data_IF_481409608311
#
_entry.id   IF_481409608311
#
_cell.length_a   1.000
_cell.length_b   1.000
_cell.length_c   1.000
_cell.angle_alpha   90.00
_cell.angle_beta   90.00
_cell.angle_gamma   90.00
#
_symmetry.space_group_name_H-M   'P 1'
#
loop_
_entity.id
_entity.type
_entity.pdbx_description
1 polymer ?
#
# COMPACT_ATOMS: atom_id res chain seq x y z
N UNK A 1 -11.25 -1.77 0.59
CA UNK A 1 -10.15 -2.72 -0.47
C UNK A 1 -8.80 -2.07 -0.87
N UNK A 2 -7.46 -2.79 -0.46
CA UNK A 2 -6.64 -1.72 -1.12
C UNK A 2 -6.23 -1.84 -2.83
N UNK A 3 -5.40 -1.03 -2.98
CA UNK A 3 -5.37 -0.77 -4.85
C UNK A 3 -4.19 -1.90 -4.54
N UNK A 4 -4.59 -2.60 -5.68
CA UNK A 4 -3.18 -3.53 -6.54
C UNK A 4 -4.03 -4.53 -6.98
N UNK A 5 -2.71 -5.78 -7.93
CA UNK A 5 -3.76 -7.09 -8.47
C UNK A 5 -2.47 -7.87 -8.14
N UNK A 6 -2.68 -8.80 -9.99
CA UNK A 6 -1.60 -10.20 -9.87
C UNK A 6 -0.32 -9.76 -10.15
N UNK A 7 0.71 -10.24 -9.43
CA UNK A 7 2.03 -10.29 -10.38
C UNK A 7 2.37 -10.40 -11.50
N UNK A 8 2.34 -10.25 -12.61
CA UNK A 8 3.10 -10.99 -13.78
C UNK A 8 4.07 -11.29 -14.04
N UNK A 9 4.41 -12.42 -15.50
CA UNK A 9 5.66 -13.08 -15.29
C UNK A 9 6.60 -11.75 -15.75
N UNK A 10 7.95 -12.28 -15.02
CA UNK A 10 8.65 -11.54 -15.21
C UNK A 10 9.06 -10.01 -14.43
N UNK A 11 7.81 -9.69 -13.46
CA UNK A 11 7.54 -8.55 -12.87
C UNK A 11 8.09 -9.02 -11.97
N UNK A 12 8.88 -7.55 -11.06
CA UNK A 12 9.10 -7.57 -9.40
C UNK A 12 8.00 -7.38 -8.83
N UNK A 13 7.91 -7.51 -7.12
CA UNK A 13 6.79 -7.02 -6.65
C UNK A 13 6.29 -5.73 -6.71
N UNK A 14 7.50 -4.64 -6.68
CA UNK A 14 7.21 -3.46 -6.70
C UNK A 14 7.18 -3.00 -7.86
N UNK A 15 7.74 -3.16 -8.97
CA UNK A 15 7.30 -2.92 -9.85
C UNK A 15 5.56 -3.43 -10.62
N UNK A 16 4.77 -4.17 -10.07
CA UNK A 16 3.78 -4.65 -9.97
C UNK A 16 2.80 -3.99 -9.44
N UNK A 17 3.33 -3.62 -8.08
CA UNK A 17 2.85 -2.68 -7.15
C UNK A 17 2.48 -1.15 -7.99
N UNK A 18 3.65 -0.52 -8.66
CA UNK A 18 3.79 0.83 -9.36
C UNK A 18 2.60 0.39 -10.52
N UNK A 19 2.70 -0.44 -11.25
CA UNK A 19 1.86 -0.62 -12.50
C UNK A 19 0.48 -0.56 -11.98
N UNK A 20 0.10 -1.52 -11.25
CA UNK A 20 -1.43 -1.57 -10.39
C UNK A 20 -1.74 -0.33 -9.92
N UNK A 21 -0.95 0.67 -8.69
CA UNK A 21 -1.87 2.03 -8.47
C UNK A 21 -1.75 2.82 -9.70
N UNK A 22 -0.83 2.97 -10.99
CA UNK A 22 -0.95 3.77 -12.40
C UNK A 22 -2.51 3.28 -12.93
N UNK A 23 -2.12 1.94 -13.01
CA UNK A 23 -3.78 1.42 -13.86
C UNK A 23 -4.65 1.95 -12.80
N UNK A 24 -4.90 1.84 -11.85
CA UNK A 24 -6.48 1.76 -11.03
C UNK A 24 -6.84 3.07 -11.05
N UNK A 25 -5.23 4.16 -9.98
CA UNK A 25 -5.83 5.41 -9.58
C UNK A 25 -5.23 6.61 -10.00
N UNK A 26 -4.46 6.26 -11.97
CA UNK A 26 -3.13 7.10 -12.10
C UNK A 26 -2.04 8.00 -11.44
N UNK A 27 -2.23 7.52 -9.94
CA UNK A 27 -0.93 8.03 -9.10
C UNK A 27 0.58 7.53 -9.38
N UNK A 28 1.12 8.68 -9.79
CA UNK A 28 2.60 8.36 -9.81
C UNK A 28 3.13 7.75 -8.26
N UNK A 29 3.85 6.41 -7.73
CA UNK A 29 4.25 5.72 -6.29
C UNK A 29 5.47 5.90 -6.25
N UNK A 30 6.36 5.94 -5.35
CA UNK A 30 7.11 5.03 -4.71
C UNK A 30 7.12 4.68 -3.39
N UNK A 31 8.06 3.40 -3.41
CA UNK A 31 8.03 2.73 -2.20
C UNK A 31 8.44 3.40 -0.99
N UNK A 32 8.41 3.80 -0.02
CA UNK A 32 8.57 4.22 1.13
C UNK A 32 9.91 3.21 1.90
N UNK A 33 11.24 3.65 1.33
CA UNK A 33 12.39 3.06 1.79
C UNK A 33 13.32 2.73 0.17
N UNK A 34 12.72 2.73 -0.66
CA UNK A 34 13.28 2.41 -1.87
C UNK A 34 14.33 3.90 -2.49
N UNK A 35 14.69 4.37 -1.83
CA UNK A 35 15.40 5.82 -2.10
C UNK A 35 16.94 5.27 -2.78
N UNK A 36 17.35 5.25 -3.67
CA UNK A 36 18.24 4.34 -3.90
C UNK A 36 19.65 4.61 -4.07
N UNK A 37 19.57 5.20 -2.58
CA UNK A 37 21.26 5.63 -1.96
C UNK A 37 21.34 5.04 -0.58
N UNK A 38 19.83 3.78 -0.51
CA UNK A 38 20.66 3.18 1.08
C UNK A 38 20.89 1.62 0.75
N UNK A 39 21.78 1.40 1.82
CA UNK A 39 22.16 -0.35 1.61
C UNK A 39 21.68 -1.25 1.31
N UNK A 40 22.29 -2.24 0.27
CA UNK A 40 21.90 -3.42 -0.10
C UNK A 40 21.34 -3.87 1.25
N UNK A 41 20.32 -4.64 1.62
CA UNK A 41 19.99 -5.23 2.53
C UNK A 41 18.90 -5.07 3.72
N UNK A 42 18.26 -3.85 3.56
CA UNK A 42 17.47 -3.20 4.46
C UNK A 42 16.16 -3.50 4.01
N UNK A 43 15.22 -4.07 4.88
CA UNK A 43 13.91 -4.60 4.58
C UNK A 43 12.83 -3.67 4.10
N UNK A 44 11.91 -4.09 3.30
CA UNK A 44 11.37 -3.12 2.90
C UNK A 44 10.17 -3.00 3.30
N UNK A 45 9.18 -2.21 4.07
CA UNK A 45 8.37 -2.15 5.32
C UNK A 45 7.02 -2.54 4.10
N UNK A 46 7.00 -3.75 3.97
CA UNK A 46 5.61 -4.48 3.73
C UNK A 46 4.93 -5.89 4.94
N UNK A 47 3.56 -5.43 4.78
CA UNK A 47 2.52 -6.43 5.51
C UNK A 47 2.29 -7.44 4.59
N UNK A 48 2.52 -8.91 5.10
CA UNK A 48 1.90 -10.09 4.52
C UNK A 48 0.51 -10.23 4.95
N UNK A 49 -0.82 -10.05 4.19
CA UNK A 49 -1.92 -11.04 4.35
C UNK A 49 -2.02 -12.14 3.25
N UNK A 50 -2.99 -13.05 4.39
CA UNK A 50 -3.37 -13.93 3.44
C UNK A 50 -4.87 -14.23 3.10
N UNK A 51 -5.29 -14.27 2.19
CA UNK A 51 -6.85 -14.48 1.53
C UNK A 51 -7.50 -15.47 1.43
N UNK A 52 -8.45 -16.35 1.62
CA UNK A 52 -9.12 -17.32 1.02
C UNK A 52 -10.02 -17.28 0.25
N UNK A 53 -9.71 -17.42 -1.31
CA UNK A 53 -11.30 -16.68 -2.49
C UNK A 53 -10.71 -18.22 -3.22
N UNK A 54 -12.39 -18.41 -3.54
CA UNK A 54 -12.48 -20.00 -3.98
C UNK A 54 -11.53 -20.97 -4.08
N UNK A 55 -11.52 -21.11 -3.10
CA UNK A 55 -10.48 -22.33 -2.31
C UNK A 55 -8.85 -21.93 -2.89
N UNK A 56 -8.76 -21.24 -3.46
CA UNK A 56 -7.11 -20.79 -3.71
C UNK A 56 -6.66 -19.79 -2.21
N UNK A 57 -5.48 -20.04 -1.66
CA UNK A 57 -4.94 -19.27 -0.76
C UNK A 57 -4.39 -18.39 -1.86
N UNK A 58 -4.43 -16.78 -1.68
CA UNK A 58 -4.10 -15.67 -1.87
C UNK A 58 -2.95 -15.16 -1.30
N UNK A 59 -1.64 -14.49 -1.23
CA UNK A 59 -0.38 -14.11 -0.44
C UNK A 59 -0.76 -12.87 -1.06
N UNK A 60 -0.99 -11.53 0.02
CA UNK A 60 -0.75 -10.52 -0.66
C UNK A 60 -0.01 -9.73 -0.03
N UNK A 61 1.00 -9.16 -0.85
CA UNK A 61 2.13 -7.79 -0.25
C UNK A 61 1.42 -6.83 -0.20
N UNK A 62 1.00 -6.42 0.69
CA UNK A 62 1.03 -4.81 0.71
C UNK A 62 1.96 -3.52 1.63
N UNK A 63 2.43 -3.01 0.49
CA UNK A 63 3.48 -2.17 0.61
C UNK A 63 3.15 -0.62 0.79
N UNK A 64 4.21 0.43 1.63
CA UNK A 64 3.51 0.96 2.23
C UNK A 64 4.80 2.44 1.43
N UNK A 65 3.54 3.11 0.40
CA UNK A 65 3.91 4.27 -0.79
C UNK A 65 4.05 5.60 -0.56
N UNK A 66 4.69 6.51 -1.23
CA UNK A 66 4.49 7.60 -1.33
C UNK A 66 3.98 8.57 -2.32
N UNK A 67 3.47 9.25 -2.55
CA UNK A 67 2.99 10.29 -3.85
C UNK A 67 3.18 12.05 -3.82
N UNK A 68 3.78 12.38 -5.31
CA UNK A 68 4.01 13.78 -4.53
C UNK A 68 2.47 14.72 -5.18
N UNK A 69 1.73 14.12 -5.67
CA UNK A 69 0.70 14.93 -6.12
C UNK A 69 -0.54 13.66 -6.36
N UNK A 70 -1.39 14.31 -5.18
CA UNK A 70 -2.58 13.89 -5.08
C UNK A 70 -3.93 14.05 -5.93
N UNK A 71 -3.89 15.32 -6.74
CA UNK A 71 -4.77 15.58 -7.88
C UNK A 71 -4.69 15.03 -8.95
N UNK A 72 -3.56 14.08 -9.39
CA UNK A 72 -4.01 13.20 -10.44
C UNK A 72 -4.58 11.96 -10.20
N UNK A 73 -5.27 11.84 -9.35
CA UNK A 73 -5.85 10.62 -8.61
C UNK A 73 -7.14 10.38 -9.59
N UNK A 74 -7.45 9.42 -10.56
CA UNK A 74 -8.55 9.26 -11.49
C UNK A 74 -8.93 7.52 -11.13
N UNK A 75 -10.09 7.28 -10.64
CA UNK A 75 -10.20 5.51 -10.99
C UNK A 75 -10.21 4.94 -12.35
N UNK A 76 -10.07 3.88 -12.43
CA UNK A 76 -11.02 3.12 -13.29
C UNK A 76 -11.48 2.28 -12.44
N UNK A 77 -13.10 2.89 -12.96
CA UNK A 77 -14.53 2.53 -12.60
C UNK A 77 -14.74 1.04 -12.80
N UNK A 78 -13.97 0.52 -13.62
CA UNK A 78 -14.14 -1.11 -13.49
C UNK A 78 -13.60 -2.36 -12.46
N UNK A 79 -12.72 -1.63 -11.42
CA UNK A 79 -12.22 -1.69 -10.29
C UNK A 79 -12.20 -1.08 -8.87
N UNK A 80 -12.34 0.01 -8.79
CA UNK A 80 -12.83 1.20 -7.85
C UNK A 80 -13.86 1.76 -7.86
N UNK A 81 -14.62 2.11 -7.45
CA UNK A 81 -15.80 2.72 -6.64
C UNK A 81 -15.84 4.38 -6.74
N UNK A 82 -14.62 4.12 -5.19
CA UNK A 82 -14.67 5.41 -4.39
C UNK A 82 -13.12 5.58 -4.15
N UNK A 83 -13.07 6.41 -3.43
CA UNK A 83 -11.34 6.49 -2.25
C UNK A 83 -12.30 7.54 -0.73
N UNK A 84 -11.09 7.27 0.13
CA UNK A 84 -11.69 8.24 1.21
C UNK A 84 -9.81 8.23 1.61
N UNK A 85 -9.70 9.43 1.78
CA UNK A 85 -8.51 9.96 2.79
C UNK A 85 -8.89 9.69 4.00
N UNK A 86 -7.78 9.47 4.70
CA UNK A 86 -8.15 8.79 6.29
C UNK A 86 -6.76 9.25 6.98
N UNK A 87 -7.66 10.36 8.07
CA UNK A 87 -6.37 10.46 9.56
C UNK A 87 -6.49 9.61 10.49
N UNK A 88 -4.82 9.12 11.46
CA UNK A 88 -4.67 8.33 12.35
C UNK A 88 -6.30 8.59 13.33
N UNK A 89 -6.83 9.98 13.48
CA UNK A 89 -7.51 10.56 14.54
C UNK A 89 -8.81 9.72 13.84
N UNK A 90 -9.14 9.67 12.81
CA UNK A 90 -10.35 9.25 11.97
C UNK A 90 -10.67 7.56 12.38
N UNK A 91 -9.38 7.12 11.75
CA UNK A 91 -9.41 5.67 12.10
C UNK A 91 -10.08 4.98 13.27
N UNK A 92 -9.51 5.97 14.15
CA UNK A 92 -10.05 5.87 16.10
C UNK A 92 -11.70 5.70 15.86
N UNK A 93 -12.16 6.04 14.91
CA UNK A 93 -13.97 6.08 15.27
C UNK A 93 -14.29 5.16 13.93
N UNK A 94 -13.78 4.77 13.27
CA UNK A 94 -13.81 3.84 12.26
C UNK A 94 -14.15 3.02 12.63
N UNK A 95 -15.51 2.60 12.60
CA UNK A 95 -16.79 1.63 13.06
C UNK A 95 -16.77 0.23 11.98
N UNK A 96 -15.54 -0.33 11.69
CA UNK A 96 -15.60 -1.68 11.04
C UNK A 96 -15.18 -3.06 11.76
N UNK A 97 -15.52 -3.71 11.96
CA UNK A 97 -14.68 -4.96 12.31
C UNK A 97 -14.33 -5.76 11.35
N UNK A 98 -13.15 -5.13 10.81
CA UNK A 98 -12.40 -5.39 9.44
C UNK A 98 -11.13 -5.46 9.34
N UNK A 99 -10.49 -6.23 8.90
CA UNK A 99 -8.52 -6.73 8.75
C UNK A 99 -8.28 -5.56 8.07
N UNK A 100 -9.09 -4.80 7.56
CA UNK A 100 -8.49 -3.12 6.97
C UNK A 100 -8.60 -2.12 8.22
N UNK A 101 -9.11 -2.26 9.20
CA UNK A 101 -8.47 -1.15 10.16
C UNK A 101 -7.36 -1.68 11.43
N UNK A 102 -7.17 -3.38 11.22
CA UNK A 102 -6.04 -3.87 11.71
C UNK A 102 -4.99 -3.30 10.82
N UNK A 103 -5.07 -3.28 9.37
CA UNK A 103 -3.81 -3.31 8.25
C UNK A 103 -3.34 -1.93 8.53
N UNK A 104 -4.34 -0.83 8.71
CA UNK A 104 -4.27 0.84 8.54
C UNK A 104 -3.88 0.89 10.06
N UNK A 105 -4.29 0.42 11.06
CA UNK A 105 -3.15 0.49 12.11
C UNK A 105 -1.83 -0.14 12.17
N UNK A 106 -1.04 -1.12 11.58
CA UNK A 106 -0.15 -1.26 11.52
C UNK A 106 0.57 -0.45 10.55
N UNK A 107 0.05 -0.24 9.50
CA UNK A 107 0.35 0.88 8.70
C UNK A 107 0.72 2.05 9.06
N UNK A 108 0.41 2.78 9.87
CA UNK A 108 0.65 3.84 10.97
C UNK A 108 1.95 3.63 11.70
N UNK A 109 1.70 2.64 12.55
CA UNK A 109 2.77 2.70 13.16
C UNK A 109 4.05 2.14 12.17
N UNK A 110 4.16 1.48 11.22
CA UNK A 110 5.49 1.37 10.35
C UNK A 110 5.81 2.68 9.87
N UNK A 111 4.35 3.72 9.41
CA UNK A 111 5.22 5.18 9.12
C UNK A 111 6.11 5.69 9.95
N UNK A 112 5.69 5.69 11.48
CA UNK A 112 5.78 6.35 12.58
C UNK A 112 7.10 6.00 13.10
N UNK A 113 7.45 4.39 12.70
CA UNK A 113 8.76 4.05 13.28
C UNK A 113 9.68 4.61 11.86
N UNK A 114 9.54 4.44 10.91
CA UNK A 114 10.14 4.89 9.68
C UNK A 114 10.73 6.56 10.05
N UNK A 115 9.84 7.38 10.36
CA UNK A 115 9.78 9.02 10.49
C UNK A 115 10.97 9.06 11.68
N UNK A 116 10.60 8.45 12.90
CA UNK A 116 11.95 8.53 13.99
C UNK A 116 12.94 8.12 13.68
N UNK A 117 13.44 7.04 12.79
CA UNK A 117 14.80 6.58 12.12
C UNK A 117 15.34 7.64 11.15
N UNK A 118 14.70 8.51 10.38
CA UNK A 118 14.73 9.38 9.37
C UNK A 118 15.09 10.66 10.06
N UNK A 119 14.89 11.05 11.48
CA UNK A 119 15.01 12.31 11.98
C UNK A 119 16.59 12.50 12.71
N UNK A 120 16.89 11.21 12.40
CA UNK A 120 18.22 11.84 13.40
C UNK A 120 19.29 12.29 12.43
#
# INVERSE_FOLDING_TARGET
MSCGGHLEKGESFVECLVREIKEETNLDVTVINTNQMKPIGEPLPFLITTKILRNKKLLILEYLCETEDISQIRLDEKELIDYIFISNEELKNFNERDILKLILKETFKIKDRINLEYKK
#
